data_IF_491240860393
#
_entry.id   IF_491240860393
#
_cell.length_a   1.000
_cell.length_b   1.000
_cell.length_c   1.000
_cell.angle_alpha   90.00
_cell.angle_beta   90.00
_cell.angle_gamma   90.00
#
_symmetry.space_group_name_H-M   'P 1'
#
loop_
_entity.id
_entity.type
_entity.pdbx_description
1 polymer ?
#
# COMPACT_ATOMS: atom_id res chain seq x y z
N UNK A 1 -91.07 22.66 5.45
CA UNK A 1 -91.24 23.54 4.94
C UNK A 1 -92.93 24.03 5.14
N UNK A 2 -93.13 24.56 6.59
CA UNK A 2 -94.85 25.22 6.74
C UNK A 2 -94.79 26.83 6.03
N UNK A 3 -95.20 27.08 4.88
CA UNK A 3 -95.48 28.82 4.83
C UNK A 3 -96.55 29.20 5.43
N UNK A 4 -95.94 29.76 6.67
CA UNK A 4 -96.60 30.96 7.38
C UNK A 4 -96.68 31.98 6.28
N UNK A 5 -98.74 32.33 5.74
CA UNK A 5 -99.07 33.39 5.20
C UNK A 5 -98.93 33.82 5.97
N UNK A 6 -98.12 35.10 6.05
CA UNK A 6 -98.23 36.92 7.18
C UNK A 6 -99.21 37.46 6.11
N UNK A 7 -100.50 38.28 6.70
CA UNK A 7 -101.77 38.62 6.07
C UNK A 7 -101.14 39.96 5.63
N UNK A 8 -101.10 40.47 4.71
CA UNK A 8 -101.12 41.68 3.89
C UNK A 8 -101.75 42.99 4.68
N UNK A 9 -101.05 44.04 5.56
CA UNK A 9 -101.53 44.99 6.26
C UNK A 9 -102.81 45.92 4.93
N UNK A 10 -102.65 45.78 3.44
CA UNK A 10 -103.64 46.22 2.79
C UNK A 10 -105.18 45.62 2.86
N UNK A 11 -105.18 44.44 2.67
CA UNK A 11 -106.01 43.66 3.07
C UNK A 11 -106.91 44.13 4.24
N UNK A 12 -107.22 45.11 4.17
CA UNK A 12 -108.45 46.19 5.18
C UNK A 12 -109.55 45.72 4.33
N UNK A 13 -110.65 44.89 5.06
CA UNK A 13 -111.78 44.25 3.87
C UNK A 13 -112.49 45.69 4.07
N UNK A 14 -112.32 46.28 2.49
CA UNK A 14 -113.32 47.18 1.76
C UNK A 14 -114.37 47.63 2.88
N UNK A 15 -114.81 48.87 2.67
CA UNK A 15 -115.91 49.45 3.36
C UNK A 15 -117.02 48.75 3.05
N UNK A 16 -117.30 48.46 2.21
CA UNK A 16 -118.90 47.62 1.21
C UNK A 16 -118.61 46.29 2.27
N UNK A 17 -117.75 45.30 2.03
CA UNK A 17 -117.67 43.87 2.55
C UNK A 17 -118.39 44.01 4.37
N UNK A 18 -117.81 44.90 5.15
CA UNK A 18 -118.23 45.31 6.15
C UNK A 18 -119.64 45.59 6.08
N UNK A 19 -120.17 47.08 5.81
CA UNK A 19 -121.57 47.15 5.92
C UNK A 19 -122.62 46.14 5.55
N UNK A 20 -122.34 45.38 4.58
CA UNK A 20 -123.00 44.15 4.28
C UNK A 20 -123.23 42.91 5.51
N UNK A 21 -122.12 42.58 6.50
CA UNK A 21 -121.78 42.13 7.55
C UNK A 21 -122.43 42.75 8.58
N UNK A 22 -122.68 43.89 8.60
CA UNK A 22 -123.12 44.40 10.05
C UNK A 22 -124.81 44.90 9.74
N UNK A 23 -125.50 44.92 8.33
CA UNK A 23 -126.71 44.65 7.64
C UNK A 23 -127.42 43.22 8.11
N UNK A 24 -126.29 42.46 8.07
CA UNK A 24 -127.29 40.75 7.72
C UNK A 24 -127.32 40.12 9.54
N UNK A 25 -126.68 41.13 10.44
CA UNK A 25 -126.37 41.01 12.03
C UNK A 25 -127.31 41.56 12.93
N UNK A 26 -127.79 42.27 12.17
CA UNK A 26 -129.53 43.05 13.21
C UNK A 26 -128.54 44.39 14.05
N UNK A 27 -126.86 44.88 13.62
CA UNK A 27 -126.67 45.69 14.70
C UNK A 27 -127.14 47.04 14.12
N UNK A 28 -127.55 47.66 15.45
CA UNK A 28 -127.43 49.34 14.66
C UNK A 28 -125.64 49.79 14.39
N UNK A 29 -126.10 50.93 13.41
CA UNK A 29 -124.81 51.39 13.10
C UNK A 29 -123.58 51.59 14.16
N UNK A 30 -124.28 52.21 15.45
CA UNK A 30 -123.02 52.33 16.58
C UNK A 30 -122.46 50.80 16.87
N UNK A 31 -123.58 49.51 17.04
CA UNK A 31 -123.26 48.15 17.03
C UNK A 31 -121.98 48.01 15.97
N UNK A 32 -122.23 48.03 14.74
CA UNK A 32 -121.31 47.88 13.65
C UNK A 32 -119.82 48.06 13.78
N UNK A 33 -119.77 49.58 14.12
CA UNK A 33 -118.58 50.66 14.81
C UNK A 33 -117.70 49.87 16.05
N UNK A 34 -118.48 49.38 17.19
CA UNK A 34 -117.90 48.73 17.92
C UNK A 34 -117.63 47.48 17.31
N UNK A 35 -118.21 46.57 16.95
CA UNK A 35 -117.53 45.35 16.38
C UNK A 35 -116.29 45.71 15.56
N UNK A 36 -116.12 46.45 14.73
CA UNK A 36 -114.92 46.50 14.40
C UNK A 36 -113.80 47.38 14.80
N UNK A 37 -114.11 48.13 16.18
CA UNK A 37 -113.01 47.97 16.93
C UNK A 37 -112.36 46.94 17.82
N UNK A 38 -113.44 46.45 18.25
CA UNK A 38 -112.90 45.07 18.61
C UNK A 38 -112.11 43.58 18.27
N UNK A 39 -112.28 44.23 16.94
CA UNK A 39 -111.83 43.54 16.02
C UNK A 39 -110.30 44.10 15.64
N UNK A 40 -110.12 44.84 15.60
CA UNK A 40 -109.05 46.11 15.16
C UNK A 40 -108.20 45.75 16.41
N UNK A 41 -108.71 45.57 17.85
CA UNK A 41 -108.19 45.47 19.07
C UNK A 41 -107.26 44.21 18.99
N UNK A 42 -108.21 42.97 18.82
CA UNK A 42 -107.73 41.47 18.89
C UNK A 42 -106.42 41.68 17.79
N UNK A 43 -106.64 42.38 16.87
CA UNK A 43 -105.50 41.91 15.59
C UNK A 43 -104.46 42.61 15.70
N UNK A 44 -104.36 44.43 16.05
CA UNK A 44 -103.90 44.88 17.24
C UNK A 44 -102.74 43.60 18.30
N UNK A 45 -103.26 43.73 19.37
CA UNK A 45 -102.87 42.16 20.36
C UNK A 45 -102.20 41.16 19.57
N UNK A 46 -102.52 40.50 18.62
CA UNK A 46 -102.03 40.08 17.88
C UNK A 46 -100.63 39.68 17.23
N UNK A 47 -100.68 41.25 16.91
CA UNK A 47 -99.45 41.89 15.81
C UNK A 47 -98.50 41.70 17.17
N UNK A 48 -98.65 42.43 18.10
CA UNK A 48 -97.74 42.92 19.26
C UNK A 48 -97.42 41.36 19.69
N UNK A 49 -98.11 41.15 20.08
CA UNK A 49 -96.92 39.74 20.34
C UNK A 49 -96.44 38.42 18.96
N UNK A 50 -96.95 38.62 18.21
CA UNK A 50 -95.94 38.22 17.03
C UNK A 50 -94.61 38.81 17.07
N UNK A 51 -94.86 40.18 17.09
CA UNK A 51 -93.30 41.40 17.10
C UNK A 51 -92.67 41.13 18.14
N UNK A 52 -93.34 40.44 19.79
CA UNK A 52 -92.15 40.21 20.48
C UNK A 52 -91.45 38.75 20.43
N UNK A 53 -92.63 38.17 19.75
CA UNK A 53 -92.16 36.11 19.56
C UNK A 53 -90.98 36.69 18.26
N UNK A 54 -91.10 37.49 17.47
CA UNK A 54 -90.30 37.48 15.87
C UNK A 54 -89.14 38.53 16.77
N UNK A 55 -88.87 39.26 17.96
CA UNK A 55 -88.02 40.06 17.97
C UNK A 55 -86.85 39.21 19.23
N UNK A 56 -87.85 38.04 19.66
CA UNK A 56 -87.02 37.21 20.81
C UNK A 56 -86.71 36.48 20.34
N UNK A 57 -86.94 35.63 18.72
CA UNK A 57 -86.48 34.76 18.16
C UNK A 57 -85.02 35.44 17.53
N UNK A 58 -85.01 36.73 16.92
CA UNK A 58 -83.80 37.36 16.38
C UNK A 58 -82.93 37.83 17.51
N UNK A 59 -83.28 38.10 18.77
CA UNK A 59 -82.09 37.88 20.11
C UNK A 59 -81.91 36.80 19.57
N UNK A 60 -81.59 36.05 20.60
CA UNK A 60 -81.62 34.45 20.11
C UNK A 60 -80.81 34.09 19.28
N UNK A 61 -81.31 34.25 17.93
CA UNK A 61 -80.24 33.49 16.54
C UNK A 61 -79.02 34.81 16.53
N UNK A 62 -79.47 35.84 17.28
CA UNK A 62 -77.89 37.07 17.20
C UNK A 62 -77.12 36.74 18.47
N UNK A 63 -77.66 36.13 19.58
CA UNK A 63 -76.66 35.74 20.24
C UNK A 63 -76.04 34.61 20.19
N UNK A 64 -76.39 33.39 19.36
CA UNK A 64 -75.78 32.27 18.71
C UNK A 64 -74.88 32.59 18.09
N UNK A 65 -75.09 33.37 16.89
CA UNK A 65 -74.19 34.13 15.63
C UNK A 65 -72.61 34.36 16.55
N UNK A 66 -73.26 35.51 17.83
CA UNK A 66 -72.16 35.85 18.25
C UNK A 66 -70.86 34.72 18.58
N UNK A 67 -72.00 33.69 19.37
CA UNK A 67 -71.13 32.38 20.26
C UNK A 67 -70.58 32.15 19.31
N UNK A 68 -71.22 31.59 18.05
CA UNK A 68 -70.42 30.50 17.11
C UNK A 68 -69.30 31.74 15.96
N UNK A 69 -69.53 32.57 16.20
CA UNK A 69 -68.37 33.30 15.56
C UNK A 69 -66.74 33.54 16.52
N UNK A 70 -67.20 33.38 18.05
CA UNK A 70 -66.07 33.64 19.26
C UNK A 70 -65.46 32.47 19.02
N UNK A 71 -66.45 31.03 18.81
CA UNK A 71 -65.96 30.00 19.04
C UNK A 71 -65.02 29.59 17.73
N UNK A 72 -65.43 29.74 16.93
CA UNK A 72 -64.66 29.84 15.43
C UNK A 72 -63.71 30.73 15.18
N UNK A 73 -63.50 31.63 15.92
CA UNK A 73 -62.14 32.96 15.90
C UNK A 73 -61.23 31.84 17.08
N UNK A 74 -61.59 31.31 18.00
CA UNK A 74 -60.56 30.56 18.99
C UNK A 74 -60.09 29.65 18.35
N UNK A 75 -61.20 28.76 17.73
CA UNK A 75 -60.60 27.45 17.18
C UNK A 75 -59.35 28.00 16.21
N UNK A 76 -59.76 28.59 15.20
CA UNK A 76 -58.70 29.07 14.15
C UNK A 76 -57.57 29.94 15.02
N UNK A 77 -57.48 30.76 15.95
CA UNK A 77 -56.38 30.72 16.71
C UNK A 77 -55.52 29.66 17.08
N UNK A 78 -56.04 28.68 17.86
CA UNK A 78 -55.07 27.65 18.17
C UNK A 78 -54.90 26.88 17.15
N UNK A 79 -55.30 26.69 16.02
CA UNK A 79 -54.60 26.18 14.75
C UNK A 79 -53.93 26.97 13.97
N UNK A 80 -54.01 28.11 13.80
CA UNK A 80 -52.82 28.75 13.48
C UNK A 80 -51.54 28.76 14.58
N UNK A 81 -51.60 28.51 16.01
CA UNK A 81 -50.77 28.63 16.73
C UNK A 81 -49.97 27.22 16.82
N UNK A 82 -50.73 26.14 16.69
CA UNK A 82 -50.13 24.74 16.23
C UNK A 82 -49.10 24.97 15.01
N UNK A 83 -50.00 25.06 14.04
CA UNK A 83 -49.65 25.48 12.71
C UNK A 83 -48.01 26.33 12.48
N UNK A 84 -48.14 27.12 13.41
CA UNK A 84 -46.85 27.90 13.44
C UNK A 84 -45.99 27.35 14.42
N UNK A 85 -46.21 26.49 15.53
CA UNK A 85 -45.18 25.72 16.31
C UNK A 85 -44.38 24.61 15.79
N UNK A 86 -45.22 23.64 14.74
CA UNK A 86 -44.71 23.07 13.71
C UNK A 86 -43.81 23.68 12.94
N UNK A 87 -44.34 24.61 11.79
CA UNK A 87 -43.40 25.20 11.29
C UNK A 87 -42.04 25.53 11.80
N UNK A 88 -42.09 26.20 12.60
CA UNK A 88 -41.21 26.85 13.62
C UNK A 88 -39.87 25.41 13.98
N UNK A 89 -40.64 24.65 14.35
CA UNK A 89 -39.27 23.28 14.88
C UNK A 89 -39.33 22.76 13.34
N UNK A 90 -39.91 22.52 12.34
CA UNK A 90 -39.48 22.01 11.21
C UNK A 90 -37.94 22.56 10.70
N UNK A 91 -38.26 24.07 10.76
CA UNK A 91 -37.61 25.12 10.15
C UNK A 91 -36.09 25.14 11.16
N UNK A 92 -36.26 25.20 12.54
CA UNK A 92 -35.27 24.90 13.42
C UNK A 92 -34.57 23.56 13.23
N UNK A 93 -35.14 22.46 13.10
CA UNK A 93 -34.21 20.85 12.75
C UNK A 93 -33.35 20.96 10.95
N UNK A 94 -34.01 21.90 10.21
CA UNK A 94 -33.50 21.88 8.91
C UNK A 94 -32.70 22.91 9.22
N UNK A 95 -32.11 23.92 10.09
CA UNK A 95 -30.85 24.91 10.48
C UNK A 95 -30.07 23.79 10.78
N UNK A 96 -30.35 22.82 12.08
CA UNK A 96 -29.36 22.16 12.47
C UNK A 96 -28.88 20.82 11.58
N UNK A 97 -29.91 20.43 11.12
CA UNK A 97 -29.22 19.83 9.52
C UNK A 97 -28.54 20.32 8.99
N UNK A 98 -28.39 21.09 8.34
CA UNK A 98 -27.76 22.84 7.59
C UNK A 98 -26.31 22.43 8.30
N UNK A 99 -26.17 22.80 9.57
CA UNK A 99 -25.55 22.86 10.12
C UNK A 99 -24.24 21.39 10.49
N UNK A 100 -25.13 20.37 10.68
CA UNK A 100 -24.41 19.57 10.76
C UNK A 100 -23.51 18.81 9.73
N UNK A 101 -24.29 19.17 8.54
CA UNK A 101 -24.22 18.89 6.40
C UNK A 101 -22.27 19.66 6.76
N UNK A 102 -22.74 21.28 7.30
CA UNK A 102 -21.42 22.03 7.13
C UNK A 102 -20.19 21.40 7.83
N UNK A 103 -20.54 21.03 8.78
CA UNK A 103 -19.33 20.50 10.12
C UNK A 103 -18.47 19.12 9.20
N UNK A 104 -19.71 18.16 8.78
CA UNK A 104 -19.38 17.17 7.83
C UNK A 104 -18.57 17.23 6.60
N UNK A 105 -18.67 18.69 6.15
CA UNK A 105 -17.98 19.10 4.79
C UNK A 105 -16.84 19.68 5.42
N UNK A 106 -16.12 19.90 6.23
CA UNK A 106 -15.33 20.62 6.91
C UNK A 106 -14.39 19.50 7.39
N UNK A 107 -14.60 18.41 8.03
CA UNK A 107 -14.48 17.20 8.54
C UNK A 107 -13.38 16.81 6.91
N UNK A 108 -14.54 16.61 6.34
CA UNK A 108 -14.48 15.93 4.79
C UNK A 108 -12.84 16.41 3.86
N UNK A 109 -13.08 17.47 4.05
CA UNK A 109 -12.07 18.49 3.16
C UNK A 109 -10.72 18.35 4.05
N UNK A 110 -11.22 18.28 5.09
CA UNK A 110 -9.65 17.78 6.01
C UNK A 110 -9.25 16.82 6.04
N UNK A 111 -9.64 15.70 5.78
CA UNK A 111 -9.37 14.15 5.21
C UNK A 111 -8.64 14.38 4.11
N UNK A 112 -9.36 15.01 3.50
CA UNK A 112 -8.96 14.48 2.09
C UNK A 112 -7.23 15.40 1.41
N UNK A 113 -7.12 16.67 2.23
CA UNK A 113 -6.07 17.49 2.36
C UNK A 113 -5.04 16.57 2.94
N UNK A 114 -5.19 16.07 4.15
CA UNK A 114 -4.18 14.52 4.86
C UNK A 114 -4.13 13.69 3.97
N UNK A 115 -5.02 13.32 3.28
CA UNK A 115 -4.84 12.50 2.46
C UNK A 115 -4.31 12.15 1.67
N UNK A 116 -4.13 13.44 0.68
CA UNK A 116 -3.23 14.48 -0.17
C UNK A 116 -1.87 14.28 0.30
N UNK A 117 -1.33 14.78 1.45
CA UNK A 117 0.01 15.00 1.78
C UNK A 117 0.20 13.61 2.10
N UNK A 118 -0.36 12.38 2.87
CA UNK A 118 0.39 10.94 2.88
C UNK A 118 1.02 10.59 1.85
N UNK A 119 -0.10 10.89 0.55
CA UNK A 119 0.05 10.49 -0.39
C UNK A 119 1.36 10.84 -1.23
N UNK A 120 1.41 12.29 -1.05
CA UNK A 120 2.91 13.27 -1.62
C UNK A 120 3.88 12.34 -0.87
N UNK A 121 4.35 12.41 0.34
CA UNK A 121 5.05 11.66 1.50
C UNK A 121 5.17 10.14 0.79
N UNK A 122 4.40 9.32 0.53
CA UNK A 122 4.59 8.12 0.02
C UNK A 122 5.72 8.36 -0.75
N UNK A 123 4.68 8.82 -2.21
CA UNK A 123 5.56 9.18 -3.64
C UNK A 123 6.65 9.52 -3.55
N UNK A 124 7.24 10.39 -2.29
CA UNK A 124 8.52 10.73 -2.56
C UNK A 124 9.71 9.92 -1.82
N UNK A 125 9.25 8.55 -0.66
CA UNK A 125 9.74 7.93 -0.06
C UNK A 125 9.88 6.24 -0.83
N UNK A 126 8.91 6.18 -1.52
CA UNK A 126 8.57 5.53 -2.62
C UNK A 126 10.18 6.04 -3.70
N UNK A 127 10.32 7.25 -4.02
CA UNK A 127 11.61 7.69 -5.17
C UNK A 127 12.31 7.31 -4.58
N UNK A 128 12.60 7.59 -3.36
CA UNK A 128 13.96 7.09 -2.62
C UNK A 128 14.26 6.01 -2.76
N UNK A 129 13.38 4.84 -2.38
CA UNK A 129 14.13 3.67 -2.40
C UNK A 129 14.14 3.11 -3.63
N UNK A 130 13.46 3.37 -4.91
CA UNK A 130 14.03 3.05 -5.67
C UNK A 130 15.26 3.60 -5.86
N UNK A 131 15.67 4.74 -5.94
CA UNK A 131 17.10 5.01 -6.26
C UNK A 131 18.24 4.52 -5.42
N UNK A 132 17.62 4.25 -4.21
CA UNK A 132 18.93 3.27 -3.43
C UNK A 132 18.73 1.65 -3.94
N UNK A 133 17.63 1.67 -4.41
CA UNK A 133 17.59 0.05 -5.37
C UNK A 133 18.72 0.13 -6.26
N UNK A 134 18.93 1.00 -7.24
CA UNK A 134 19.15 1.36 -8.36
C UNK A 134 20.97 1.44 -7.84
N UNK A 135 20.97 1.69 -6.93
CA UNK A 135 23.09 2.02 -6.08
C UNK A 135 22.74 0.86 -6.02
N UNK A 136 22.29 -0.35 -4.72
CA UNK A 136 22.51 -1.45 -4.78
C UNK A 136 22.66 -2.47 -5.64
N UNK A 137 21.94 -2.08 -7.08
CA UNK A 137 22.50 -2.75 -8.02
C UNK A 137 23.32 -2.80 -9.21
N UNK A 138 24.02 -1.23 -8.76
CA UNK A 138 25.17 -1.04 -9.49
C UNK A 138 26.30 -1.48 -8.63
N UNK A 139 26.30 -1.15 -7.60
CA UNK A 139 27.60 -2.03 -6.43
C UNK A 139 27.51 -3.23 -6.71
N UNK A 140 26.47 -4.06 -6.63
CA UNK A 140 26.74 -5.29 -6.79
C UNK A 140 27.01 -5.70 -8.35
N UNK A 141 26.86 -4.91 -9.13
CA UNK A 141 27.42 -5.38 -10.35
C UNK A 141 29.08 -5.20 -10.55
N UNK A 142 29.52 -3.74 -9.80
CA UNK A 142 30.96 -3.77 -9.63
C UNK A 142 31.42 -4.79 -9.05
N UNK A 143 30.50 -5.26 -7.37
CA UNK A 143 31.35 -6.43 -7.07
C UNK A 143 31.58 -8.03 -7.59
N UNK A 144 30.46 -8.19 -8.43
CA UNK A 144 31.17 -9.12 -9.46
C UNK A 144 31.77 -9.34 -10.25
N UNK A 145 32.02 -8.07 -11.00
CA UNK A 145 33.15 -7.77 -11.76
C UNK A 145 34.29 -8.17 -11.09
N UNK A 146 34.83 -7.38 -9.88
CA UNK A 146 36.07 -7.77 -9.01
C UNK A 146 36.02 -8.92 -8.79
N UNK A 147 35.09 -10.12 -8.32
CA UNK A 147 35.11 -11.50 -8.10
C UNK A 147 35.70 -11.95 -9.55
N UNK A 148 35.16 -11.56 -10.52
CA UNK A 148 35.66 -12.18 -12.06
C UNK A 148 36.71 -12.28 -12.11
N UNK A 149 37.43 -10.83 -11.91
CA UNK A 149 39.18 -10.65 -12.26
C UNK A 149 39.75 -11.64 -11.12
N UNK A 150 39.36 -11.32 -9.81
CA UNK A 150 40.06 -12.08 -8.84
C UNK A 150 39.96 -13.64 -9.03
N UNK A 151 38.85 -14.35 -9.33
CA UNK A 151 38.80 -15.45 -9.75
C UNK A 151 39.89 -15.55 -10.62
N UNK A 152 39.62 -15.42 -12.24
CA UNK A 152 40.82 -15.27 -13.34
C UNK A 152 42.19 -15.22 -12.97
N UNK A 153 42.27 -14.26 -11.96
CA UNK A 153 44.02 -14.30 -11.23
C UNK A 153 44.22 -15.42 -10.80
N UNK A 154 43.51 -15.67 -9.30
CA UNK A 154 43.69 -16.72 -8.89
C UNK A 154 43.71 -18.14 -9.77
N UNK A 155 43.64 -18.25 -11.32
CA UNK A 155 43.67 -19.30 -12.10
C UNK A 155 44.90 -18.79 -12.42
N UNK A 156 45.33 -18.08 -13.05
CA UNK A 156 46.84 -18.20 -13.14
C UNK A 156 47.52 -18.15 -12.22
N UNK A 157 47.56 -17.62 -10.98
CA UNK A 157 48.45 -17.90 -10.20
C UNK A 157 48.34 -19.50 -9.84
N UNK A 158 47.24 -20.20 -9.91
CA UNK A 158 47.40 -21.69 -9.49
C UNK A 158 48.28 -22.11 -10.47
N UNK A 159 47.86 -22.08 -12.00
CA UNK A 159 48.79 -22.48 -13.31
C UNK A 159 50.13 -22.41 -13.20
N UNK A 160 50.99 -20.92 -12.55
CA UNK A 160 51.96 -20.61 -12.28
C UNK A 160 52.67 -21.34 -11.26
N UNK A 161 51.82 -21.93 -10.17
CA UNK A 161 52.11 -22.48 -9.20
C UNK A 161 52.74 -24.01 -9.82
N UNK A 162 51.66 -24.32 -10.01
CA UNK A 162 51.44 -25.79 -10.82
C UNK A 162 52.86 -25.96 -11.39
N UNK A 163 53.39 -24.71 -12.62
CA UNK A 163 54.54 -25.14 -13.36
C UNK A 163 55.80 -24.79 -12.82
N UNK A 164 55.49 -24.34 -11.73
CA UNK A 164 56.88 -24.22 -10.83
C UNK A 164 57.48 -25.64 -10.14
N UNK A 165 56.28 -25.85 -9.59
CA UNK A 165 56.75 -27.11 -8.69
C UNK A 165 56.72 -28.16 -9.86
N UNK A 166 56.13 -28.37 -10.65
CA UNK A 166 56.75 -29.21 -12.05
C UNK A 166 57.70 -28.88 -12.37
N UNK A 167 58.50 -27.87 -12.47
CA UNK A 167 59.93 -27.62 -13.01
C UNK A 167 61.18 -28.21 -11.07
N UNK A 168 60.70 -28.02 -10.55
CA UNK A 168 61.02 -28.21 -9.14
C UNK A 168 61.45 -29.57 -9.06
N UNK A 169 60.15 -30.47 -9.19
CA UNK A 169 59.91 -31.70 -9.24
C UNK A 169 61.27 -32.52 -10.18
N UNK A 170 60.99 -31.56 -12.16
CA UNK A 170 62.06 -32.28 -12.80
C UNK A 170 63.64 -32.01 -12.41
N UNK A 171 63.84 -30.46 -11.89
CA UNK A 171 65.38 -30.56 -11.13
C UNK A 171 65.49 -31.31 -10.24
N UNK A 172 64.35 -31.47 -8.94
CA UNK A 172 64.73 -32.40 -8.29
C UNK A 172 65.09 -34.55 -9.10
N UNK A 173 64.01 -34.41 -9.80
CA UNK A 173 64.63 -35.47 -10.32
C UNK A 173 65.93 -35.59 -11.26
N UNK A 174 66.44 -34.81 -11.86
CA UNK A 174 67.84 -34.40 -12.72
C UNK A 174 69.05 -34.61 -11.59
N UNK A 175 68.78 -34.18 -10.17
CA UNK A 175 69.94 -33.89 -9.32
C UNK A 175 69.81 -35.01 -8.01
N UNK A 176 68.60 -35.73 -8.58
CA UNK A 176 68.97 -37.42 -7.52
C UNK A 176 69.43 -38.78 -8.17
N UNK A 177 70.49 -39.60 -7.05
CA UNK A 177 70.83 -40.46 -7.52
C UNK A 177 70.79 -41.28 -8.52
N UNK A 178 70.44 -41.25 -9.55
CA UNK A 178 69.91 -42.42 -10.54
C UNK A 178 70.29 -44.13 -10.35
N UNK A 179 70.74 -44.56 -9.16
CA UNK A 179 71.03 -45.65 -8.84
C UNK A 179 70.03 -46.19 -7.30
N UNK A 180 69.75 -45.41 -6.19
CA UNK A 180 69.32 -44.88 -4.98
C UNK A 180 67.32 -44.16 -5.54
N UNK A 181 67.49 -43.26 -6.36
CA UNK A 181 66.29 -42.43 -6.06
C UNK A 181 66.02 -41.58 -5.57
N UNK A 182 66.92 -42.06 -4.08
CA UNK A 182 66.26 -41.09 -3.00
C UNK A 182 67.73 -40.18 -2.28
N UNK A 183 68.63 -40.12 -3.15
CA UNK A 183 69.84 -39.18 -2.14
C UNK A 183 70.40 -37.99 -3.18
N UNK A 184 71.13 -36.91 -3.14
CA UNK A 184 71.32 -36.19 -3.77
C UNK A 184 72.59 -36.61 -4.74
N UNK A 185 72.68 -36.02 -5.98
CA UNK A 185 73.96 -36.39 -6.98
C UNK A 185 74.97 -35.33 -6.41
N UNK A 186 76.39 -35.75 -5.92
CA UNK A 186 77.31 -35.22 -5.19
C UNK A 186 78.56 -35.79 -6.06
N UNK A 187 78.57 -37.10 -6.92
CA UNK A 187 79.56 -37.02 -7.63
C UNK A 187 79.02 -37.17 -9.19
N UNK A 188 80.07 -36.35 -10.39
CA UNK A 188 80.17 -36.34 -11.82
C UNK A 188 81.08 -37.03 -12.74
N UNK A 189 80.16 -38.00 -12.95
CA UNK A 189 81.32 -38.28 -14.13
C UNK A 189 81.40 -37.66 -15.85
N UNK A 190 82.80 -37.60 -16.20
CA UNK A 190 83.08 -37.14 -17.20
C UNK A 190 81.99 -37.26 -18.26
N UNK A 191 81.23 -38.41 -18.55
CA UNK A 191 80.05 -38.74 -19.21
C UNK A 191 79.13 -37.92 -18.95
N UNK A 192 79.09 -37.14 -18.36
CA UNK A 192 77.69 -36.28 -17.51
C UNK A 192 76.69 -36.79 -16.72
N UNK A 193 76.70 -38.05 -16.05
CA UNK A 193 75.91 -39.43 -14.91
C UNK A 193 76.68 -38.44 -13.66
N UNK A 194 75.48 -38.65 -12.35
CA UNK A 194 75.66 -38.05 -11.42
C UNK A 194 75.73 -39.77 -10.56
N UNK A 195 76.48 -39.52 -9.49
CA UNK A 195 75.52 -40.62 -8.07
C UNK A 195 75.91 -40.15 -6.54
N UNK A 196 75.16 -40.67 -5.89
CA UNK A 196 75.42 -39.94 -4.32
C UNK A 196 76.31 -40.17 -4.22
N UNK A 197 76.82 -39.92 -2.63
CA UNK A 197 78.12 -40.35 -2.00
C UNK A 197 78.05 -41.80 -1.89
N UNK A 198 76.88 -42.49 -1.08
CA UNK A 198 76.84 -44.08 -0.75
C UNK A 198 76.85 -44.62 -2.24
N UNK A 199 76.40 -44.34 -3.07
CA UNK A 199 76.13 -45.24 -4.23
C UNK A 199 77.28 -45.57 -5.04
N UNK A 200 78.42 -44.19 -4.94
CA UNK A 200 79.42 -43.99 -5.49
C UNK A 200 80.71 -45.24 -4.82
N UNK A 201 80.78 -44.92 -3.64
CA UNK A 201 81.27 -46.01 -2.51
C UNK A 201 80.90 -47.33 -3.09
N UNK A 202 79.79 -48.00 -2.77
CA UNK A 202 78.98 -49.05 -3.27
C UNK A 202 79.20 -49.34 -4.80
N UNK A 203 79.91 -48.45 -5.71
CA UNK A 203 79.93 -48.82 -6.31
C UNK A 203 81.43 -49.47 -6.82
N UNK A 204 82.25 -48.39 -6.44
CA UNK A 204 83.66 -48.18 -6.65
C UNK A 204 84.10 -50.21 -5.77
N UNK A 205 83.76 -50.61 -4.93
CA UNK A 205 83.81 -51.96 -3.64
C UNK A 205 83.12 -53.04 -4.72
N UNK A 206 82.44 -52.77 -5.33
CA UNK A 206 81.81 -53.59 -6.43
C UNK A 206 82.79 -54.02 -7.48
N UNK A 207 83.12 -53.05 -7.84
CA UNK A 207 84.34 -52.98 -9.10
C UNK A 207 85.82 -53.30 -8.65
N UNK A 208 86.28 -53.18 -7.72
CA UNK A 208 87.31 -53.40 -7.30
C UNK A 208 87.44 -55.44 -6.70
N UNK A 209 86.11 -55.44 -6.30
CA UNK A 209 85.67 -57.21 -6.29
C UNK A 209 85.62 -57.92 -7.14
N UNK A 210 85.45 -57.31 -8.70
CA UNK A 210 85.51 -57.98 -9.85
C UNK A 210 87.18 -57.35 -10.52
N UNK A 211 87.99 -56.59 -9.66
CA UNK A 211 89.83 -56.72 -10.33
C UNK A 211 89.76 -56.89 -9.35
N UNK A 212 89.31 -58.19 -8.06
CA UNK A 212 90.52 -58.89 -7.20
C UNK A 212 91.24 -60.26 -7.98
N UNK A 213 91.62 -59.72 -9.43
CA UNK A 213 93.18 -60.34 -9.76
C UNK A 213 94.49 -59.32 -9.58
N UNK A 214 95.08 -59.22 -8.99
CA UNK A 214 96.31 -58.69 -8.65
C UNK A 214 96.50 -57.50 -7.40
N UNK A 215 96.46 -57.77 -5.84
CA UNK A 215 97.00 -56.92 -5.31
C UNK A 215 98.07 -56.15 -5.96
N UNK A 216 98.00 -54.49 -5.50
CA UNK A 216 99.29 -53.80 -5.10
C UNK A 216 98.70 -52.19 -4.09
N UNK A 217 99.20 -51.97 -3.44
CA UNK A 217 98.99 -51.38 -2.29
C UNK A 217 99.95 -50.02 -2.82
N UNK A 218 99.15 -48.44 -3.23
CA UNK A 218 99.35 -47.70 -3.93
C UNK A 218 98.34 -46.75 -3.09
N UNK A 219 98.45 -45.88 -2.33
CA UNK A 219 97.69 -44.39 -2.33
C UNK A 219 97.92 -43.86 -3.36
N UNK A 220 96.09 -43.15 -3.13
CA UNK A 220 95.75 -41.83 -3.48
C UNK A 220 96.56 -41.00 -4.04
N UNK A 221 95.91 -41.33 -5.81
CA UNK A 221 96.34 -40.02 -6.63
C UNK A 221 94.58 -39.84 -7.43
N UNK A 222 94.03 -39.15 -7.34
CA UNK A 222 92.41 -39.16 -7.85
C UNK A 222 92.27 -39.07 -9.34
N UNK A 223 93.65 -39.28 -10.60
CA UNK A 223 92.94 -38.94 -11.83
C UNK A 223 93.91 -40.04 -13.01
N UNK A 224 93.65 -41.15 -12.62
CA UNK A 224 93.81 -42.11 -13.89
C UNK A 224 93.40 -43.79 -13.93
N UNK A 225 92.35 -43.98 -12.52
CA UNK A 225 91.55 -44.78 -12.83
C UNK A 225 90.31 -44.90 -13.87
N UNK A 226 90.38 -46.10 -14.72
CA UNK A 226 89.96 -46.70 -15.77
C UNK A 226 88.38 -47.01 -15.08
N UNK A 227 87.29 -46.44 -15.09
CA UNK A 227 86.02 -46.61 -14.29
C UNK A 227 85.03 -46.61 -15.35
N UNK A 228 84.09 -47.52 -15.56
CA UNK A 228 83.15 -47.48 -16.25
C UNK A 228 81.88 -46.63 -15.37
N UNK A 229 81.61 -45.66 -16.46
CA UNK A 229 80.26 -44.92 -15.55
C UNK A 229 79.39 -46.35 -15.25
N UNK A 230 78.46 -46.58 -13.92
CA UNK A 230 77.92 -47.38 -13.95
C UNK A 230 76.43 -47.23 -14.33
N UNK A 231 75.93 -45.96 -14.80
CA UNK A 231 74.91 -45.52 -15.62
C UNK A 231 74.78 -45.82 -16.94
N UNK A 232 76.03 -45.39 -17.45
CA UNK A 232 76.03 -46.08 -19.14
C UNK A 232 76.95 -46.90 -19.60
N UNK A 233 78.00 -47.53 -18.73
CA UNK A 233 79.22 -48.26 -19.22
C UNK A 233 79.65 -48.08 -20.33
N UNK A 234 80.01 -46.34 -20.57
CA UNK A 234 81.35 -45.71 -20.96
C UNK A 234 82.40 -45.82 -20.52
N UNK A 235 84.05 -46.38 -21.18
CA UNK A 235 84.74 -45.71 -20.43
C UNK A 235 85.38 -44.30 -20.89
N UNK A 236 85.53 -43.60 -19.60
CA UNK A 236 85.89 -41.84 -19.60
C UNK A 236 87.22 -42.04 -20.17
N UNK A 237 87.36 -41.25 -21.48
CA UNK A 237 88.64 -41.05 -22.26
C UNK A 237 88.31 -39.64 -21.93
N UNK A 238 89.20 -38.83 -20.82
CA UNK A 238 89.67 -37.67 -20.47
C UNK A 238 89.35 -36.56 -21.62
N UNK A 239 87.90 -36.10 -22.13
CA UNK A 239 87.30 -34.41 -22.33
C UNK A 239 86.21 -34.26 -21.61
N UNK A 240 86.66 -33.34 -20.51
CA UNK A 240 85.73 -32.78 -19.66
C UNK A 240 84.44 -31.93 -20.69
N UNK A 241 83.46 -32.89 -20.46
CA UNK A 241 82.21 -31.79 -21.40
C UNK A 241 81.39 -31.38 -20.14
N UNK A 242 80.83 -29.98 -20.97
CA UNK A 242 80.33 -28.71 -20.10
C UNK A 242 79.10 -28.95 -19.29
N UNK A 243 79.18 -30.33 -18.47
CA UNK A 243 78.33 -30.70 -18.15
C UNK A 243 77.45 -29.87 -16.48
N UNK A 244 78.38 -28.73 -15.86
CA UNK A 244 78.20 -28.05 -14.80
C UNK A 244 77.53 -26.71 -14.75
N UNK A 245 77.84 -26.38 -16.66
CA UNK A 245 77.66 -25.19 -16.55
C UNK A 245 75.99 -25.35 -17.06
N UNK A 246 75.62 -26.38 -18.08
CA UNK A 246 74.16 -26.50 -18.08
C UNK A 246 73.56 -26.25 -17.17
N UNK A 247 74.16 -27.19 -16.10
CA UNK A 247 72.75 -27.45 -14.53
C UNK A 247 73.02 -25.93 -14.15
N UNK A 248 74.26 -25.17 -13.75
CA UNK A 248 74.06 -23.83 -13.47
C UNK A 248 73.12 -22.69 -14.18
N UNK A 249 73.66 -22.63 -15.60
CA UNK A 249 72.78 -22.41 -16.53
C UNK A 249 70.96 -22.19 -16.69
N UNK A 250 70.67 -23.06 -16.05
CA UNK A 250 69.31 -23.84 -16.43
C UNK A 250 69.07 -23.21 -14.51
N UNK A 251 69.55 -23.36 -13.78
CA UNK A 251 68.75 -22.95 -12.28
C UNK A 251 68.71 -21.62 -12.49
N UNK A 252 69.69 -20.86 -13.01
CA UNK A 252 69.93 -19.16 -13.29
C UNK A 252 68.76 -18.70 -14.30
N UNK A 253 68.38 -19.26 -15.77
CA UNK A 253 67.24 -18.80 -16.08
C UNK A 253 65.44 -19.41 -15.31
N UNK A 254 65.65 -20.30 -14.54
CA UNK A 254 64.82 -20.49 -13.50
C UNK A 254 64.59 -19.28 -12.07
N UNK A 255 65.48 -18.35 -11.94
CA UNK A 255 65.36 -17.77 -10.98
C UNK A 255 65.02 -16.76 -11.33
N UNK A 256 65.63 -16.61 -13.06
CA UNK A 256 64.94 -14.57 -13.10
C UNK A 256 63.35 -15.03 -14.08
N UNK A 257 62.65 -14.65 -13.80
CA UNK A 257 61.25 -15.06 -14.25
C UNK A 257 61.48 -13.30 -15.09
N UNK A 258 61.30 -13.81 -16.90
CA UNK A 258 61.36 -12.70 -17.59
C UNK A 258 60.09 -11.94 -17.45
N UNK A 259 60.53 -10.63 -17.18
CA UNK A 259 60.22 -8.96 -16.73
C UNK A 259 58.83 -9.26 -17.58
#
# INVERSE_FOLDING_TARGET
MHSLKIPNPEDDPDNETLERAAATSGLSETGALRYRLVLYEINNREKDRLITELQQQLQDVQGRLRENEETLAAEAEEQYAESWDNVSHMSDESCRGMEHIRDIEKEYKALQEESRREKEFLDAHIATLKDDLKRERRGGREARKKIAVLEKDKTDLEARMHAAEDKLQAINTEMTCPVCWSSPITHLWPCGHGLCRECKVLTKEAQDVTNEEEDLDIWFDCYDEQYHCPVCRRRCNQEYPLGNLHLLNKVTEILTPDV
#
